data_IF_193758859323
#
_entry.id   IF_193758859323
#
_cell.length_a   1.000
_cell.length_b   1.000
_cell.length_c   1.000
_cell.angle_alpha   90.00
_cell.angle_beta   90.00
_cell.angle_gamma   90.00
#
_symmetry.space_group_name_H-M   'P 1'
#
loop_
_entity.id
_entity.type
_entity.pdbx_description
1 polymer ?
#
# COMPACT_ATOMS: atom_id res chain seq x y z
N UNK A 1 5.06 19.73 0.58
CA UNK A 1 5.36 18.00 0.23
C UNK A 1 6.38 17.44 -0.64
N UNK A 2 7.12 16.20 0.16
CA UNK A 2 7.98 15.60 -0.53
C UNK A 2 7.87 15.23 -1.78
N UNK A 3 8.44 14.86 -3.00
CA UNK A 3 8.20 14.93 -3.98
C UNK A 3 8.41 13.45 -4.50
N UNK A 4 7.06 12.72 -4.79
CA UNK A 4 6.74 11.35 -4.97
C UNK A 4 7.28 10.63 -6.25
N UNK A 5 7.46 11.27 -7.08
CA UNK A 5 8.03 10.81 -8.43
C UNK A 5 9.06 11.45 -9.02
N UNK A 6 9.80 11.10 -9.47
CA UNK A 6 11.21 11.91 -10.04
C UNK A 6 10.61 12.78 -10.68
N UNK A 7 9.84 12.47 -11.90
CA UNK A 7 9.03 13.84 -12.57
C UNK A 7 8.05 14.78 -11.93
N UNK A 8 7.98 16.09 -11.59
CA UNK A 8 7.40 17.02 -10.80
C UNK A 8 5.57 16.69 -10.71
N UNK A 9 5.75 16.74 -12.26
CA UNK A 9 4.03 16.95 -12.67
C UNK A 9 3.22 15.38 -12.71
N UNK A 10 4.30 14.16 -12.82
CA UNK A 10 4.02 13.15 -12.61
C UNK A 10 3.83 12.70 -11.22
N UNK A 11 4.63 13.02 -10.51
CA UNK A 11 4.44 13.22 -8.76
C UNK A 11 3.26 13.97 -7.84
N UNK A 12 2.60 15.27 -8.91
CA UNK A 12 1.49 15.93 -8.46
C UNK A 12 0.16 15.30 -8.70
N UNK A 13 0.01 14.18 -10.01
CA UNK A 13 -0.52 13.34 -10.03
C UNK A 13 -0.97 12.27 -9.55
N UNK A 14 0.36 11.69 -9.04
CA UNK A 14 0.16 10.66 -7.76
C UNK A 14 -0.38 10.99 -6.68
N UNK A 15 -0.21 12.15 -6.15
CA UNK A 15 -0.70 12.99 -5.37
C UNK A 15 -2.43 12.61 -5.51
N UNK A 16 -2.20 12.96 -6.29
CA UNK A 16 -3.96 13.69 -6.85
C UNK A 16 -4.72 11.91 -6.53
N UNK A 17 -4.02 10.65 -7.15
CA UNK A 17 -4.39 9.25 -6.71
C UNK A 17 -4.21 9.24 -5.23
N UNK A 18 -3.50 9.63 -4.46
CA UNK A 18 -3.79 9.43 -3.23
C UNK A 18 -4.70 10.12 -2.26
N UNK A 19 -5.26 11.29 -2.78
CA UNK A 19 -5.96 12.12 -2.45
C UNK A 19 -7.33 11.58 -2.53
N UNK A 20 -7.55 11.11 -4.04
CA UNK A 20 -8.89 10.60 -4.29
C UNK A 20 -8.97 9.02 -3.73
N UNK A 21 -8.07 8.57 -3.31
CA UNK A 21 -8.05 7.02 -2.24
C UNK A 21 -8.88 7.65 -0.89
N UNK A 22 -7.70 8.48 0.05
CA UNK A 22 -8.57 8.97 0.90
C UNK A 22 -9.59 9.74 1.36
N UNK A 23 -10.41 10.47 0.09
CA UNK A 23 -11.32 10.88 -0.48
C UNK A 23 -12.56 9.85 -0.54
N UNK A 24 -12.02 8.93 -0.67
CA UNK A 24 -13.34 7.31 -0.77
C UNK A 24 -13.21 6.99 0.32
N UNK A 25 -12.08 6.24 1.18
CA UNK A 25 -12.17 5.55 2.57
C UNK A 25 -13.12 6.43 3.54
N UNK A 26 -13.23 7.81 2.99
CA UNK A 26 -13.77 8.60 4.34
C UNK A 26 -15.59 9.00 3.69
N UNK A 27 -15.79 8.31 2.53
CA UNK A 27 -17.15 9.11 1.57
C UNK A 27 -17.90 7.70 2.37
N UNK A 28 -19.61 7.99 3.04
CA UNK A 28 -20.10 7.09 3.54
C UNK A 28 -21.18 6.85 2.19
N UNK A 29 -20.88 7.46 1.00
CA UNK A 29 -21.73 6.85 -0.04
C UNK A 29 -20.86 5.75 -0.70
N UNK A 30 -21.25 4.50 -0.98
CA UNK A 30 -20.57 3.72 -1.78
C UNK A 30 -20.44 3.68 -3.41
N UNK A 31 -21.44 4.41 -3.71
CA UNK A 31 -21.40 4.36 -5.25
C UNK A 31 -19.98 5.52 -5.99
N UNK A 32 -20.18 6.72 -4.50
CA UNK A 32 -19.59 7.86 -4.92
C UNK A 32 -17.75 7.21 -4.51
N UNK A 33 -17.75 6.28 -3.77
CA UNK A 33 -16.74 5.82 -3.25
C UNK A 33 -16.07 4.77 -4.54
N UNK A 34 -16.60 3.80 -5.03
CA UNK A 34 -16.39 3.26 -6.34
C UNK A 34 -16.21 4.05 -7.94
N UNK A 35 -16.23 5.79 -7.62
CA UNK A 35 -16.09 6.41 -8.69
C UNK A 35 -14.80 7.24 -8.48
N UNK A 36 -14.42 7.58 -6.99
CA UNK A 36 -13.10 7.91 -6.57
C UNK A 36 -12.11 6.70 -6.70
N UNK A 37 -12.36 5.80 -6.56
CA UNK A 37 -11.19 4.52 -6.72
C UNK A 37 -10.94 3.96 -8.11
N UNK A 38 -12.35 4.90 -9.04
CA UNK A 38 -11.86 4.57 -10.51
C UNK A 38 -10.80 5.03 -11.18
N UNK A 39 -11.05 6.80 -10.70
CA UNK A 39 -10.04 7.93 -11.34
C UNK A 39 -9.14 7.71 -10.53
N UNK A 40 -8.88 7.15 -8.81
CA UNK A 40 -7.46 6.92 -8.24
C UNK A 40 -6.73 5.75 -9.59
N UNK A 41 -7.44 4.35 -9.97
CA UNK A 41 -6.69 3.23 -10.52
C UNK A 41 -6.27 4.04 -11.93
N UNK A 42 -7.29 4.99 -12.73
CA UNK A 42 -7.16 5.66 -13.95
C UNK A 42 -5.83 6.42 -13.95
N UNK A 43 -5.47 7.30 -13.19
CA UNK A 43 -4.44 7.96 -13.09
C UNK A 43 -3.16 6.86 -12.41
N UNK A 44 -2.86 5.87 -11.23
CA UNK A 44 -2.04 4.96 -11.06
C UNK A 44 -1.81 4.21 -12.55
N UNK A 45 -2.55 4.13 -13.23
CA UNK A 45 -2.53 3.30 -14.55
C UNK A 45 -1.82 3.88 -15.52
N UNK A 46 -2.03 5.11 -16.15
CA UNK A 46 -1.61 5.98 -17.05
C UNK A 46 0.17 6.04 -16.73
N UNK A 47 0.48 6.56 -14.97
CA UNK A 47 1.92 6.66 -14.94
C UNK A 47 2.05 5.38 -15.02
N UNK A 48 1.89 4.44 -14.76
CA UNK A 48 2.73 2.76 -14.66
C UNK A 48 2.80 2.58 -16.49
N UNK A 49 2.13 3.01 -17.42
CA UNK A 49 2.49 2.77 -18.83
C UNK A 49 3.83 4.25 -18.93
N UNK A 50 3.76 4.64 -18.49
CA UNK A 50 5.13 6.26 -18.58
C UNK A 50 6.26 5.52 -17.85
N UNK A 51 6.35 4.94 -16.97
CA UNK A 51 7.28 4.33 -15.96
C UNK A 51 7.82 2.84 -16.38
N UNK A 52 9.13 2.63 -16.71
CA UNK A 52 9.59 1.51 -16.83
C UNK A 52 9.79 0.45 -15.45
N UNK A 53 9.63 -0.52 -15.66
CA UNK A 53 10.00 -1.63 -14.25
C UNK A 53 10.96 -1.28 -13.49
N UNK A 54 12.23 -1.28 -14.13
CA UNK A 54 13.64 -0.72 -13.45
C UNK A 54 13.21 0.64 -12.38
N UNK A 55 12.38 1.45 -12.69
CA UNK A 55 12.37 2.91 -12.19
C UNK A 55 12.13 2.53 -10.40
N UNK A 56 12.54 3.22 -9.23
CA UNK A 56 11.95 3.73 -8.16
C UNK A 56 10.36 3.84 -8.00
N UNK A 57 9.91 4.69 -9.32
CA UNK A 57 8.48 5.25 -9.01
C UNK A 57 8.00 3.98 -9.37
N UNK A 58 8.38 3.14 -10.62
CA UNK A 58 7.64 1.95 -10.88
C UNK A 58 6.89 1.35 -9.54
N UNK A 59 7.96 1.19 -8.62
CA UNK A 59 7.49 0.89 -7.51
C UNK A 59 6.32 1.45 -6.41
N UNK A 60 6.67 2.77 -6.72
CA UNK A 60 5.58 3.62 -5.86
C UNK A 60 4.12 3.36 -6.42
N UNK A 61 3.80 3.42 -7.64
CA UNK A 61 3.05 3.36 -8.63
C UNK A 61 2.14 2.18 -7.72
N UNK A 62 3.16 1.05 -8.79
CA UNK A 62 1.89 -0.16 -7.91
C UNK A 62 2.15 -0.65 -6.27
N UNK A 63 3.05 0.16 -5.21
CA UNK A 63 2.46 0.35 -3.85
C UNK A 63 0.78 0.70 -3.94
N UNK A 64 1.06 2.16 -4.24
CA UNK A 64 -0.25 2.96 -4.48
C UNK A 64 -1.58 2.00 -5.09
N UNK A 65 -1.32 1.27 -6.36
CA UNK A 65 -2.43 0.38 -6.54
C UNK A 65 -3.16 -0.53 -5.60
N UNK A 66 -1.51 -1.26 -5.13
CA UNK A 66 -1.96 -2.20 -4.00
C UNK A 66 -2.56 -2.00 -2.57
N UNK A 67 -2.30 -0.36 -2.42
CA UNK A 67 -3.87 -0.13 -0.99
C UNK A 67 -4.73 0.58 -1.61
N UNK A 68 -4.93 0.93 -3.19
CA UNK A 68 -6.63 0.98 -3.45
C UNK A 68 -7.30 -0.34 -3.16
N UNK A 69 -6.96 -1.55 -3.49
CA UNK A 69 -7.24 -2.94 -3.91
C UNK A 69 -7.61 -3.13 -2.57
N UNK A 70 -6.44 -3.39 -1.65
CA UNK A 70 -6.70 -3.54 -0.54
C UNK A 70 -7.95 -2.37 0.52
N UNK A 71 -8.30 -1.44 0.16
CA UNK A 71 -9.06 -0.39 0.87
C UNK A 71 -10.27 -0.81 0.32
N UNK A 72 -10.66 -1.22 -1.22
CA UNK A 72 -11.60 -2.10 -1.26
C UNK A 72 -12.06 -3.21 -1.08
N UNK A 73 -11.50 -4.16 -0.37
CA UNK A 73 -11.29 -5.37 0.23
C UNK A 73 -10.91 -6.58 -1.25
N UNK A 74 -10.58 -6.22 -2.21
CA UNK A 74 -10.24 -7.00 -3.67
C UNK A 74 -8.80 -7.63 -3.36
N UNK A 75 -8.56 -8.37 -2.00
CA UNK A 75 -7.35 -8.71 -1.60
C UNK A 75 -6.86 -9.46 -2.84
N UNK A 76 -7.37 -10.50 -3.60
CA UNK A 76 -6.99 -11.06 -4.87
C UNK A 76 -6.11 -9.86 -5.84
N UNK A 77 -6.26 -8.93 -6.08
CA UNK A 77 -5.95 -7.86 -7.02
C UNK A 77 -4.96 -7.09 -6.57
N UNK A 78 -5.26 -6.92 -4.89
CA UNK A 78 -3.96 -6.15 -3.80
C UNK A 78 -2.54 -7.38 -4.61
N UNK A 79 -3.13 -8.10 -3.69
CA UNK A 79 -1.84 -9.46 -3.82
C UNK A 79 -1.22 -9.73 -5.32
N UNK A 80 -1.88 -9.55 -6.38
CA UNK A 80 -1.54 -9.49 -7.57
C UNK A 80 -0.23 -8.15 -7.95
N UNK A 81 -1.15 -6.96 -7.88
CA UNK A 81 -0.14 -5.88 -7.81
C UNK A 81 1.54 -5.70 -6.63
N UNK A 82 1.21 -6.23 -5.75
CA UNK A 82 2.03 -6.18 -4.34
C UNK A 82 3.21 -7.45 -4.31
N UNK A 83 2.34 -9.22 -5.06
CA UNK A 83 3.32 -9.86 -5.78
C UNK A 83 4.28 -9.02 -6.88
N UNK A 84 3.63 -8.22 -7.84
CA UNK A 84 4.66 -7.25 -9.04
C UNK A 84 5.77 -6.96 -8.07
N UNK A 85 5.45 -5.64 -7.22
CA UNK A 85 6.28 -5.10 -6.34
C UNK A 85 7.20 -5.76 -5.89
N UNK A 86 7.04 -6.88 -4.88
CA UNK A 86 8.16 -7.96 -4.85
C UNK A 86 9.21 -8.75 -5.43
N UNK A 87 8.14 -8.79 -6.89
CA UNK A 87 9.14 -9.44 -7.94
C UNK A 87 10.35 -8.87 -8.27
N UNK A 88 9.98 -7.47 -8.50
CA UNK A 88 11.06 -6.04 -8.69
C UNK A 88 12.01 -5.66 -7.82
N UNK A 89 11.63 -5.51 -6.29
CA UNK A 89 12.14 -5.17 -4.90
C UNK A 89 11.84 -6.16 -4.09
N UNK A 90 12.53 -7.30 -3.70
CA UNK A 90 11.74 -8.35 -2.61
C UNK A 90 12.34 -7.76 -1.39
N UNK A 91 13.22 -7.11 -0.94
CA UNK A 91 13.88 -6.75 -0.19
C UNK A 91 13.75 -4.66 0.11
N UNK A 92 12.54 -4.64 -0.38
CA UNK A 92 12.43 -2.81 -0.61
C UNK A 92 11.06 -2.82 1.27
N UNK A 93 11.70 -2.14 2.18
CA UNK A 93 10.96 -1.92 3.26
C UNK A 93 9.62 -1.86 3.02
N UNK A 94 8.85 -0.88 2.45
CA UNK A 94 7.81 -0.48 2.08
C UNK A 94 6.92 -1.91 1.17
N UNK A 95 6.96 -2.47 0.11
CA UNK A 95 6.76 -3.67 -0.13
C UNK A 95 6.93 -4.91 0.67
N UNK A 96 7.60 -5.13 1.81
CA UNK A 96 7.58 -5.99 3.38
C UNK A 96 6.29 -5.52 3.94
N UNK A 97 6.97 -4.13 4.24
CA UNK A 97 5.41 -3.75 5.36
C UNK A 97 4.09 -4.34 4.59
N UNK A 98 3.54 -3.92 3.67
CA UNK A 98 2.87 -4.11 2.45
C UNK A 98 2.11 -5.47 2.68
N UNK A 99 3.13 -6.47 2.94
CA UNK A 99 3.13 -7.98 3.02
C UNK A 99 2.63 -7.97 4.07
N UNK A 100 2.71 -7.59 5.05
CA UNK A 100 2.90 -7.47 6.23
C UNK A 100 1.34 -7.01 6.45
N UNK A 101 0.54 -5.65 6.36
CA UNK A 101 -0.50 -5.19 5.72
C UNK A 101 -1.70 -5.91 5.04
N UNK A 102 -1.73 -7.04 4.33
CA UNK A 102 -2.07 -7.90 3.47
C UNK A 102 -2.25 -9.15 3.90
N UNK A 103 -1.18 -9.81 4.88
CA UNK A 103 -1.27 -10.78 5.98
C UNK A 103 -2.27 -10.70 7.37
N UNK A 104 -1.90 -9.30 7.60
CA UNK A 104 -2.95 -8.70 8.78
C UNK A 104 -4.36 -9.29 8.59
N UNK A 105 -4.77 -8.17 7.29
CA UNK A 105 -6.11 -8.45 7.05
C UNK A 105 -6.76 -9.71 6.17
N UNK A 106 -5.76 -10.68 5.92
CA UNK A 106 -6.28 -12.12 5.89
C UNK A 106 -6.25 -12.95 7.21
N UNK A 107 -5.89 -12.28 8.66
CA UNK A 107 -5.96 -12.73 9.53
C UNK A 107 -4.51 -13.49 9.88
N UNK A 108 -4.00 -13.73 9.16
CA UNK A 108 -2.31 -14.69 9.15
C UNK A 108 -1.48 -13.80 10.15
N UNK A 109 -2.04 -13.60 11.40
CA UNK A 109 -0.87 -12.65 12.34
C UNK A 109 0.56 -13.03 12.77
N UNK A 110 1.10 -14.65 12.78
CA UNK A 110 2.30 -14.83 12.71
C UNK A 110 3.19 -13.99 10.86
N UNK A 111 2.54 -14.57 10.11
CA UNK A 111 2.90 -13.97 8.85
C UNK A 111 2.98 -12.16 8.49
N UNK A 112 2.05 -11.73 9.31
CA UNK A 112 1.96 -10.23 9.23
C UNK A 112 2.96 -9.83 10.19
N UNK A 113 3.57 -9.99 11.36
CA UNK A 113 4.61 -9.91 12.25
C UNK A 113 6.04 -9.99 11.28
N UNK A 114 5.98 -11.36 11.04
CA UNK A 114 7.04 -11.38 10.24
C UNK A 114 7.36 -10.70 8.99
N UNK A 115 6.65 -10.18 8.36
CA UNK A 115 6.74 -9.38 7.25
C UNK A 115 6.63 -7.49 7.88
N UNK A 116 6.45 -7.37 9.07
CA UNK A 116 6.80 -6.10 9.66
C UNK A 116 8.19 -5.87 10.25
N UNK A 117 8.23 -6.72 10.56
CA UNK A 117 10.02 -7.36 11.58
C UNK A 117 11.07 -7.08 10.30
N UNK A 118 10.73 -7.89 8.90
CA UNK A 118 11.28 -7.67 7.87
C UNK A 118 11.78 -6.41 7.83
N UNK A 119 10.36 -5.60 6.81
CA UNK A 119 10.40 -4.32 6.77
C UNK A 119 11.30 -3.30 7.86
N UNK A 120 11.71 -3.91 9.12
CA UNK A 120 11.74 -2.57 9.92
C UNK A 120 13.85 -2.86 10.03
N UNK A 121 14.27 -4.25 9.67
CA UNK A 121 15.47 -4.84 9.31
C UNK A 121 15.85 -3.95 8.36
N UNK A 122 15.09 -3.77 7.33
CA UNK A 122 15.42 -2.96 6.09
C UNK A 122 15.83 -1.57 6.04
N UNK A 123 14.93 -0.75 6.93
CA UNK A 123 14.49 0.69 6.93
C UNK A 123 14.49 0.92 8.77
N UNK A 124 15.14 1.97 9.27
CA UNK A 124 14.63 2.07 10.30
C UNK A 124 13.41 3.19 10.45
N UNK A 125 12.77 3.26 9.69
CA UNK A 125 11.15 4.24 9.58
C UNK A 125 10.32 3.38 10.75
N UNK A 126 10.29 4.92 11.63
CA UNK A 126 9.30 5.11 12.54
C UNK A 126 8.14 4.20 12.59
N UNK A 127 7.48 4.52 11.54
CA UNK A 127 6.00 3.67 11.18
C UNK A 127 5.79 2.68 11.05
N UNK A 128 6.70 1.80 10.68
CA UNK A 128 6.99 0.50 10.83
C UNK A 128 7.26 -0.49 12.11
N UNK A 129 7.67 0.23 12.92
CA UNK A 129 7.47 0.07 14.19
C UNK A 129 6.10 0.32 15.19
N UNK A 130 5.97 1.72 14.77
CA UNK A 130 4.82 1.97 15.44
C UNK A 130 3.65 1.08 14.83
N UNK A 131 3.30 0.41 13.32
CA UNK A 131 2.47 -0.40 13.31
C UNK A 131 2.22 -1.66 13.84
N UNK A 132 3.50 -2.23 13.82
CA UNK A 132 3.63 -3.54 14.57
C UNK A 132 3.69 -3.68 16.37
N UNK A 133 3.91 -2.85 16.71
CA UNK A 133 3.61 -2.25 18.16
C UNK A 133 1.91 -2.18 18.34
N UNK A 134 1.46 -1.71 17.33
CA UNK A 134 -0.29 -1.33 17.28
C UNK A 134 -0.44 -2.62 17.26
N UNK A 135 -0.50 -3.51 16.26
CA UNK A 135 -0.82 -4.92 15.73
C UNK A 135 -0.66 -5.93 16.75
N UNK A 136 0.42 -5.86 17.63
CA UNK A 136 0.76 -6.55 18.86
C UNK A 136 -0.27 -6.03 19.79
N UNK A 137 -0.84 -5.36 20.29
CA UNK A 137 -1.81 -4.79 21.31
C UNK A 137 -3.22 -5.25 20.78
N UNK A 138 -3.34 -4.97 19.71
CA UNK A 138 -4.76 -5.62 19.10
C UNK A 138 -5.04 -7.06 19.29
N UNK A 139 -4.04 -7.70 18.85
CA UNK A 139 -3.57 -9.21 19.25
C UNK A 139 -3.92 -9.68 20.37
N UNK A 140 -2.71 -9.06 21.57
CA UNK A 140 -2.85 -9.45 22.87
C UNK A 140 -4.60 -8.62 23.16
N UNK A 141 -5.56 -7.74 22.94
CA UNK A 141 -6.68 -7.83 23.78
C UNK A 141 -7.35 -8.40 22.65
N UNK A 142 -7.50 -9.38 21.52
CA UNK A 142 -8.36 -10.38 21.26
C UNK A 142 -8.08 -11.79 21.84
N UNK A 143 -6.92 -12.33 22.48
CA UNK A 143 -6.57 -13.34 23.16
C UNK A 143 -6.89 -13.42 24.96
N UNK A 144 -7.61 -12.17 25.08
CA UNK A 144 -8.16 -11.84 26.60
C UNK A 144 -9.27 -11.65 26.35
N UNK A 145 -10.12 -11.04 25.81
CA UNK A 145 -12.05 -11.89 25.60
C UNK A 145 -12.61 -12.88 24.62
#
# INVERSE_FOLDING_TARGET
MSQLLSNKTDSKSLQRAWDLDQKALFNKNKEQQRKLWSSALLICRKLLKKYTQKSPDYLQILSKIYLIYQHQQKFRLAKKYLDLAGKKSKDDPIVLFNYGNLYRAANKSQLAIDYYKKAIKRSNEEIFKNELARYREILKQKKLG
#
